data_IF_457247347308
#
_entry.id   IF_457247347308
#
_cell.length_a   1.000
_cell.length_b   1.000
_cell.length_c   1.000
_cell.angle_alpha   90.00
_cell.angle_beta   90.00
_cell.angle_gamma   90.00
#
_symmetry.space_group_name_H-M   'P 1'
#
loop_
_entity.id
_entity.type
_entity.pdbx_description
1 polymer ?
#
# COMPACT_ATOMS: atom_id res chain seq x y z
N UNK A 1 4.59 2.72 -11.02
CA UNK A 1 3.38 3.58 -10.53
C UNK A 1 2.10 3.87 -11.78
N UNK A 2 1.08 3.81 -11.08
CA UNK A 2 -0.27 4.73 -11.97
C UNK A 2 -0.47 5.92 -11.58
N UNK A 3 -0.74 6.64 -12.62
CA UNK A 3 -1.21 8.04 -12.55
C UNK A 3 -2.49 7.82 -11.41
N UNK A 4 -2.57 7.54 -10.34
CA UNK A 4 -3.93 8.13 -9.53
C UNK A 4 -4.44 9.61 -9.86
N UNK A 5 -5.49 9.08 -9.89
CA UNK A 5 -6.41 10.32 -10.60
C UNK A 5 -6.30 11.62 -9.62
N UNK A 6 -6.39 10.91 -8.62
CA UNK A 6 -5.80 11.79 -7.09
C UNK A 6 -5.03 11.36 -6.34
N UNK A 7 -3.64 11.67 -5.74
CA UNK A 7 -2.66 11.39 -4.69
C UNK A 7 -2.85 12.81 -3.65
N UNK A 8 -2.32 12.35 -2.55
CA UNK A 8 -1.95 13.33 -1.94
C UNK A 8 -0.58 12.38 -1.09
N UNK A 9 0.46 13.17 -0.72
CA UNK A 9 1.74 12.64 0.16
C UNK A 9 2.11 13.38 1.19
N UNK A 10 1.46 12.89 2.49
CA UNK A 10 1.98 13.64 3.54
C UNK A 10 3.42 13.01 4.45
N UNK A 11 4.22 13.93 5.04
CA UNK A 11 5.52 13.96 5.07
C UNK A 11 5.37 14.41 6.93
N UNK A 12 6.19 13.84 7.92
CA UNK A 12 6.15 14.00 9.15
C UNK A 12 5.96 15.56 9.59
N UNK A 13 7.06 16.80 9.19
CA UNK A 13 6.70 17.95 9.04
C UNK A 13 5.00 18.87 8.64
N UNK A 14 4.55 18.07 7.70
CA UNK A 14 3.27 18.61 7.68
C UNK A 14 2.01 18.24 8.19
N UNK A 15 2.51 16.68 8.72
CA UNK A 15 1.48 16.22 9.63
C UNK A 15 0.85 16.50 10.76
N UNK A 16 2.01 17.67 11.61
CA UNK A 16 1.81 18.18 12.79
C UNK A 16 1.69 17.15 14.16
N UNK A 17 1.38 18.07 15.33
CA UNK A 17 1.32 16.88 16.61
C UNK A 17 0.04 16.79 16.95
N UNK A 18 -1.65 17.27 16.28
CA UNK A 18 -2.45 17.11 16.61
C UNK A 18 -3.27 15.96 16.18
N UNK A 19 -4.35 15.31 17.38
CA UNK A 19 -4.82 14.24 17.24
C UNK A 19 -6.28 14.55 16.88
N UNK A 20 -7.17 13.55 16.19
CA UNK A 20 -8.18 13.41 16.34
C UNK A 20 -9.25 12.83 17.75
N UNK A 21 -10.24 12.79 17.96
CA UNK A 21 -11.02 11.78 18.75
C UNK A 21 -11.80 10.80 18.05
N UNK A 22 -11.89 9.85 18.77
CA UNK A 22 -12.22 8.20 18.63
C UNK A 22 -13.34 8.33 18.28
N UNK A 23 -14.61 9.01 18.25
CA UNK A 23 -15.73 9.37 17.73
C UNK A 23 -15.14 9.90 16.47
N UNK A 24 -14.59 10.64 16.32
CA UNK A 24 -14.96 11.22 14.60
C UNK A 24 -14.25 9.84 13.48
N UNK A 25 -13.85 8.80 14.19
CA UNK A 25 -13.32 7.96 13.45
C UNK A 25 -14.56 7.40 12.48
N UNK A 26 -16.03 7.70 13.21
CA UNK A 26 -17.10 7.49 11.93
C UNK A 26 -17.11 7.64 11.04
N UNK A 27 -16.35 8.99 10.57
CA UNK A 27 -16.58 9.02 9.11
C UNK A 27 -15.74 7.96 8.38
N UNK A 28 -15.11 7.40 8.73
CA UNK A 28 -14.80 5.94 7.83
C UNK A 28 -15.82 5.01 6.90
N UNK A 29 -17.00 5.14 8.27
CA UNK A 29 -18.07 4.16 7.63
C UNK A 29 -19.38 4.48 7.57
N UNK A 30 -19.59 4.01 6.16
CA UNK A 30 -20.69 4.44 5.21
C UNK A 30 -21.94 3.16 5.46
N UNK A 31 -23.16 4.31 6.50
CA UNK A 31 -24.11 3.28 6.98
C UNK A 31 -25.13 3.02 5.61
N UNK A 32 -25.05 3.09 4.64
CA UNK A 32 -25.87 2.69 3.46
C UNK A 32 -24.74 1.14 3.03
N UNK A 33 -23.76 1.09 3.41
CA UNK A 33 -23.35 -0.17 2.56
C UNK A 33 -23.21 -1.35 3.70
N UNK A 34 -23.71 -2.50 3.73
CA UNK A 34 -24.21 -3.62 4.31
C UNK A 34 -22.49 -3.71 5.30
N UNK A 35 -21.40 -4.09 4.61
CA UNK A 35 -19.96 -4.56 5.02
C UNK A 35 -19.63 -3.17 6.33
N UNK A 36 -19.89 -2.52 5.92
CA UNK A 36 -19.30 -0.94 6.87
C UNK A 36 -20.34 -1.40 8.46
N UNK A 37 -21.08 -1.73 8.24
CA UNK A 37 -22.78 -1.54 9.36
C UNK A 37 -21.97 -2.91 9.61
N UNK A 38 -21.73 -4.14 9.43
CA UNK A 38 -20.94 -5.39 10.12
C UNK A 38 -19.95 -4.80 10.67
N UNK A 39 -19.01 -4.09 10.17
CA UNK A 39 -17.65 -3.56 10.87
C UNK A 39 -17.63 -2.58 12.00
N UNK A 40 -18.97 -1.98 12.07
CA UNK A 40 -19.12 -1.13 13.45
C UNK A 40 -20.32 -1.94 14.06
N UNK A 41 -20.82 -2.41 13.73
CA UNK A 41 -21.37 -3.21 14.99
C UNK A 41 -20.43 -4.32 15.60
N UNK A 42 -19.52 -5.07 15.01
CA UNK A 42 -18.34 -5.70 15.60
C UNK A 42 -17.60 -5.20 15.64
N UNK A 43 -16.96 -4.13 15.40
CA UNK A 43 -15.76 -3.25 15.58
C UNK A 43 -16.39 -1.86 16.18
N UNK A 44 -17.26 -1.68 17.43
CA UNK A 44 -18.18 -0.39 17.38
C UNK A 44 -16.89 0.18 18.19
N UNK A 45 -16.52 1.71 18.07
CA UNK A 45 -15.82 2.71 18.51
C UNK A 45 -15.44 2.75 20.05
N UNK A 46 -16.34 2.28 21.16
CA UNK A 46 -16.14 1.80 22.19
C UNK A 46 -15.41 0.33 22.61
N UNK A 47 -15.21 -0.50 21.76
CA UNK A 47 -14.39 -1.62 22.02
C UNK A 47 -12.87 -1.14 21.98
N UNK A 48 -12.42 0.16 21.08
CA UNK A 48 -11.39 0.76 21.46
C UNK A 48 -10.79 1.44 22.31
N UNK A 49 -11.95 2.33 22.76
CA UNK A 49 -11.42 3.47 24.06
C UNK A 49 -12.71 4.13 24.07
N UNK A 50 -12.94 4.83 25.20
CA UNK A 50 -13.53 6.31 25.01
C UNK A 50 -13.87 6.78 23.89
N UNK A 51 -15.88 7.19 23.26
CA UNK A 51 -15.24 8.24 22.36
C UNK A 51 -14.93 9.74 22.04
N UNK A 52 -14.42 9.73 23.59
CA UNK A 52 -14.08 11.61 23.66
C UNK A 52 -12.88 11.04 23.47
N UNK A 53 -11.98 10.32 23.85
CA UNK A 53 -10.43 10.21 23.87
C UNK A 53 -10.00 10.87 22.91
N UNK A 54 -8.66 11.20 22.61
CA UNK A 54 -7.56 11.26 21.32
C UNK A 54 -7.52 10.34 21.06
N UNK A 55 -7.04 10.07 20.11
CA UNK A 55 -5.92 9.30 19.51
C UNK A 55 -4.70 9.36 19.89
N UNK A 56 -4.18 8.15 20.40
CA UNK A 56 -2.78 8.31 20.90
C UNK A 56 -1.86 8.03 19.54
N UNK A 57 -2.37 9.27 18.43
CA UNK A 57 -1.38 9.08 17.37
C UNK A 57 -1.46 10.25 16.77
N UNK A 58 -0.15 11.28 17.06
CA UNK A 58 -0.02 12.46 16.64
C UNK A 58 -0.26 12.48 14.88
N UNK A 59 -0.39 13.20 14.43
CA UNK A 59 -1.00 13.84 12.93
C UNK A 59 -1.84 13.16 12.13
N UNK A 60 -2.72 12.39 13.75
CA UNK A 60 -4.28 12.13 13.23
C UNK A 60 -5.00 12.82 12.37
N UNK A 61 -5.14 13.67 13.04
CA UNK A 61 -6.02 15.10 12.61
C UNK A 61 -5.70 15.59 11.43
N UNK A 62 -4.52 15.39 10.79
CA UNK A 62 -3.99 16.34 9.35
C UNK A 62 -3.86 14.84 8.10
N UNK A 63 -3.91 13.35 8.49
CA UNK A 63 -4.27 12.50 8.15
C UNK A 63 -5.59 12.49 7.47
N UNK A 64 -6.69 12.75 8.56
CA UNK A 64 -8.55 12.38 8.01
C UNK A 64 -8.38 13.81 7.58
N UNK A 65 -8.50 14.49 7.90
CA UNK A 65 -8.51 15.64 6.45
C UNK A 65 -7.81 15.65 5.17
N UNK A 66 -6.57 14.85 5.42
CA UNK A 66 -6.15 14.84 3.81
C UNK A 66 -6.90 13.35 3.07
N UNK A 67 -7.64 12.82 3.77
CA UNK A 67 -9.04 11.69 2.76
C UNK A 67 -9.98 12.33 3.10
N UNK A 68 -10.54 12.84 3.98
CA UNK A 68 -11.88 13.54 3.63
C UNK A 68 -11.45 14.73 2.18
N UNK A 69 -10.62 15.55 1.82
CA UNK A 69 -9.85 16.04 0.64
C UNK A 69 -9.95 15.26 -0.99
N UNK A 70 -9.62 13.84 -0.21
CA UNK A 70 -9.95 11.90 -1.61
C UNK A 70 -11.09 11.76 -1.81
N UNK A 71 -12.00 12.08 -1.10
CA UNK A 71 -13.47 11.25 -0.80
C UNK A 71 -14.27 11.52 -2.10
N UNK A 72 -13.53 10.90 -3.22
CA UNK A 72 -14.21 10.77 -4.50
C UNK A 72 -15.91 10.19 -4.09
N UNK A 73 -16.55 10.40 -5.12
CA UNK A 73 -18.58 9.62 -5.32
C UNK A 73 -17.61 8.62 -6.10
N UNK A 74 -17.81 7.36 -5.70
CA UNK A 74 -17.67 5.68 -5.96
C UNK A 74 -18.84 5.42 -6.40
N UNK A 75 -19.49 5.06 -7.90
CA UNK A 75 -20.89 4.67 -8.30
C UNK A 75 -20.41 3.07 -9.09
N UNK A 76 -21.58 2.31 -8.36
CA UNK A 76 -21.11 0.86 -8.75
C UNK A 76 -22.79 0.50 -9.48
N UNK A 77 -22.92 0.06 -10.67
CA UNK A 77 -23.39 -0.95 -11.03
C UNK A 77 -23.38 -1.89 -12.04
N UNK A 78 -24.66 -2.85 -12.37
CA UNK A 78 -24.25 -3.76 -13.28
C UNK A 78 -24.50 -3.55 -14.57
N UNK A 79 -23.64 -4.27 -15.33
CA UNK A 79 -24.40 -3.89 -16.88
C UNK A 79 -23.66 -5.07 -17.86
N UNK A 80 -24.88 -5.26 -18.99
CA UNK A 80 -24.88 -6.31 -20.20
C UNK A 80 -23.55 -5.73 -21.41
N UNK A 81 -22.41 -6.49 -21.48
CA UNK A 81 -21.85 -5.82 -23.12
C UNK A 81 -23.10 -5.49 -23.95
N UNK A 82 -24.09 -6.03 -24.41
CA UNK A 82 -25.32 -5.45 -25.53
C UNK A 82 -25.78 -4.35 -25.16
N UNK A 83 -25.56 -3.58 -23.97
CA UNK A 83 -25.95 -2.23 -23.56
C UNK A 83 -24.79 -1.42 -23.30
N UNK A 84 -23.64 -1.60 -23.95
CA UNK A 84 -22.81 -0.92 -23.88
C UNK A 84 -22.54 -0.09 -25.18
N UNK A 85 -22.06 0.82 -25.13
CA UNK A 85 -21.29 1.37 -26.75
C UNK A 85 -19.71 1.47 -26.56
N UNK A 86 -18.80 1.11 -27.89
CA UNK A 86 -17.64 2.07 -28.01
C UNK A 86 -17.63 3.10 -28.21
N UNK A 87 -17.16 4.11 -27.58
CA UNK A 87 -17.44 5.48 -28.84
C UNK A 87 -15.50 5.91 -29.23
N UNK A 88 -14.94 4.96 -28.74
CA UNK A 88 -13.84 6.09 -29.59
C UNK A 88 -11.77 5.57 -27.85
N UNK A 89 -11.77 6.62 -28.50
CA UNK A 89 -10.23 7.03 -27.64
C UNK A 89 -9.88 7.96 -27.50
N UNK A 90 -9.68 7.92 -26.37
CA UNK A 90 -8.94 9.68 -25.67
C UNK A 90 -7.81 9.73 -25.50
N UNK A 91 -7.34 11.22 -25.97
CA UNK A 91 -5.68 11.39 -26.00
C UNK A 91 -4.50 11.14 -25.44
N UNK A 92 -4.98 9.92 -24.24
CA UNK A 92 -3.71 8.99 -23.27
C UNK A 92 -3.89 7.72 -23.51
N UNK A 93 -4.95 6.94 -24.67
CA UNK A 93 -4.90 6.17 -25.28
C UNK A 93 -6.09 5.12 -24.42
N UNK A 94 -6.53 5.96 -23.62
CA UNK A 94 -7.68 5.47 -22.90
C UNK A 94 -9.32 5.17 -23.82
N UNK A 95 -10.07 4.07 -23.27
CA UNK A 95 -11.43 3.94 -24.19
C UNK A 95 -12.45 4.74 -23.91
N UNK A 96 -13.36 5.39 -24.70
CA UNK A 96 -14.68 5.76 -24.13
C UNK A 96 -16.00 4.98 -24.23
N UNK A 97 -16.69 5.15 -23.24
CA UNK A 97 -17.69 4.03 -23.21
C UNK A 97 -19.10 4.68 -22.99
N UNK A 98 -20.27 4.62 -23.85
CA UNK A 98 -21.16 4.98 -23.18
C UNK A 98 -22.25 3.89 -22.98
N UNK A 99 -23.05 4.15 -21.78
CA UNK A 99 -23.79 3.44 -21.12
C UNK A 99 -25.54 4.00 -21.34
N UNK A 100 -26.00 3.70 -22.28
CA UNK A 100 -27.04 4.13 -22.73
C UNK A 100 -28.51 4.29 -21.62
N UNK A 101 -27.98 2.87 -20.85
CA UNK A 101 -29.22 2.59 -19.80
C UNK A 101 -29.20 3.66 -18.32
N UNK A 102 -28.15 3.81 -17.94
CA UNK A 102 -27.51 4.50 -16.70
C UNK A 102 -27.28 6.03 -17.18
N UNK A 103 -27.61 6.39 -18.71
CA UNK A 103 -27.05 7.63 -19.18
C UNK A 103 -26.02 8.40 -18.62
N UNK A 104 -25.16 7.37 -18.77
CA UNK A 104 -23.44 7.63 -18.69
C UNK A 104 -22.29 7.67 -19.66
N UNK A 105 -21.42 8.50 -19.87
CA UNK A 105 -20.45 8.39 -20.23
C UNK A 105 -19.27 8.69 -19.99
N UNK A 106 -18.80 7.24 -19.81
CA UNK A 106 -17.37 7.42 -19.12
C UNK A 106 -15.87 7.29 -19.51
N UNK A 107 -14.87 7.60 -19.29
CA UNK A 107 -13.76 7.25 -20.22
C UNK A 107 -12.80 6.21 -18.85
N UNK A 108 -12.57 5.40 -19.53
CA UNK A 108 -11.50 4.39 -18.95
C UNK A 108 -9.86 4.95 -17.94
N UNK A 109 -9.90 4.32 -16.89
CA UNK A 109 -8.90 5.26 -16.45
C UNK A 109 -7.86 4.21 -15.61
N UNK A 110 -7.07 3.70 -15.12
CA UNK A 110 -6.05 2.91 -14.57
C UNK A 110 -5.38 1.98 -15.65
N UNK A 111 -5.62 0.55 -14.99
CA UNK A 111 -5.48 -1.04 -15.62
C UNK A 111 -7.00 -1.39 -16.67
N UNK A 112 -7.53 -0.67 -16.13
CA UNK A 112 -9.40 -0.95 -17.19
C UNK A 112 -9.31 -1.40 -18.68
N UNK A 113 -8.81 -0.37 -19.22
CA UNK A 113 -8.35 -0.57 -20.49
C UNK A 113 -7.77 -1.70 -21.01
N UNK A 114 -6.61 -2.39 -20.16
CA UNK A 114 -5.97 -3.74 -20.59
C UNK A 114 -6.92 -5.13 -19.66
N UNK A 115 -7.44 -4.99 -18.69
CA UNK A 115 -8.30 -5.77 -17.74
C UNK A 115 -9.77 -5.88 -19.05
N UNK A 116 -9.99 -4.84 -19.34
CA UNK A 116 -11.35 -4.84 -20.66
C UNK A 116 -10.91 -5.76 -21.90
N UNK A 117 -9.89 -5.62 -22.44
CA UNK A 117 -9.57 -5.83 -23.04
C UNK A 117 -8.96 -7.64 -23.71
N UNK A 118 -8.44 -7.81 -21.99
CA UNK A 118 -8.01 -8.87 -21.87
C UNK A 118 -9.14 -9.97 -21.82
N UNK A 119 -10.57 -9.49 -21.36
CA UNK A 119 -11.79 -10.22 -21.90
C UNK A 119 -11.86 -11.03 -23.05
N UNK A 120 -11.40 -10.26 -24.16
CA UNK A 120 -11.40 -10.80 -25.31
C UNK A 120 -10.46 -11.20 -26.12
N UNK A 121 -8.88 -11.34 -25.07
CA UNK A 121 -7.91 -11.34 -25.73
C UNK A 121 -7.14 -10.58 -26.57
N UNK A 122 -7.43 -9.33 -26.95
CA UNK A 122 -7.47 -8.68 -27.99
C UNK A 122 -6.28 -7.56 -27.91
N UNK A 123 -5.72 -7.44 -26.18
CA UNK A 123 -4.93 -6.40 -25.63
C UNK A 123 -4.01 -5.72 -26.79
N UNK A 124 -2.71 -6.58 -27.12
CA UNK A 124 -1.99 -6.15 -27.88
C UNK A 124 -2.38 -6.05 -29.24
N UNK A 125 -3.44 -6.16 -30.35
CA UNK A 125 -4.23 -6.11 -31.17
C UNK A 125 -4.72 -4.87 -31.31
N UNK A 126 -5.58 -4.18 -30.31
CA UNK A 126 -6.12 -2.98 -29.83
C UNK A 126 -5.02 -2.11 -29.37
N UNK A 127 -3.77 -2.13 -28.73
CA UNK A 127 -2.69 -1.40 -28.51
C UNK A 127 -1.96 -1.31 -29.72
N UNK A 128 -1.46 -2.55 -30.58
CA UNK A 128 -0.73 -2.27 -32.34
C UNK A 128 -1.92 -0.86 -33.16
N UNK A 129 -3.52 -1.18 -32.77
CA UNK A 129 -4.10 -0.58 -33.59
C UNK A 129 -4.34 1.03 -33.22
N UNK A 130 -4.29 1.15 -31.84
CA UNK A 130 -4.36 2.68 -31.19
C UNK A 130 -3.27 3.05 -31.56
N UNK A 131 -1.96 2.32 -31.44
CA UNK A 131 -0.76 3.31 -31.42
C UNK A 131 -0.42 3.41 -32.63
N UNK A 132 -1.22 2.83 -34.19
CA UNK A 132 -1.00 3.26 -35.64
C UNK A 132 -2.38 4.51 -36.00
N UNK A 133 -3.31 5.13 -35.18
CA UNK A 133 -4.35 5.16 -35.36
C UNK A 133 -5.24 4.39 -36.42
N UNK A 134 -5.62 3.36 -36.04
CA UNK A 134 -6.51 2.15 -37.00
C UNK A 134 -7.67 2.47 -35.82
N UNK A 135 -8.29 3.46 -35.30
CA UNK A 135 -9.18 3.22 -34.21
C UNK A 135 -10.38 2.91 -34.87
N UNK A 136 -10.38 2.91 -36.40
CA UNK A 136 -11.82 2.17 -36.92
C UNK A 136 -11.71 0.81 -36.68
N UNK A 137 -11.06 -0.04 -36.93
CA UNK A 137 -10.43 -1.25 -36.46
C UNK A 137 -10.96 -1.94 -35.18
N UNK A 138 -10.13 -1.30 -34.19
CA UNK A 138 -10.75 -1.25 -33.07
C UNK A 138 -12.40 -1.18 -32.67
N UNK A 139 -13.12 0.15 -32.93
CA UNK A 139 -14.38 -0.36 -32.67
C UNK A 139 -15.64 -1.09 -33.43
N UNK A 140 -15.07 -1.60 -34.91
CA UNK A 140 -15.64 -2.52 -35.55
C UNK A 140 -15.54 -4.43 -34.99
N UNK A 141 -14.19 -4.69 -34.02
CA UNK A 141 -14.01 -5.48 -33.63
C UNK A 141 -14.63 -5.09 -31.95
N UNK A 142 -14.41 -4.27 -31.83
CA UNK A 142 -15.73 -4.32 -30.15
C UNK A 142 -17.05 -4.27 -30.08
N UNK A 143 -17.31 -3.31 -31.49
CA UNK A 143 -18.65 -3.68 -31.93
C UNK A 143 -19.53 -5.24 -31.59
N UNK A 144 -18.69 -5.66 -32.57
CA UNK A 144 -18.92 -7.38 -33.26
C UNK A 144 -18.74 -7.93 -31.93
N UNK A 145 -17.47 -7.95 -30.97
CA UNK A 145 -17.94 -8.81 -29.76
C UNK A 145 -19.00 -8.19 -28.75
N UNK A 146 -19.48 -7.00 -28.77
CA UNK A 146 -20.44 -6.76 -27.73
C UNK A 146 -21.72 -7.33 -28.53
N UNK A 147 -22.10 -7.81 -29.55
CA UNK A 147 -22.94 -8.27 -29.88
C UNK A 147 -22.73 -9.65 -29.56
N UNK A 148 -21.44 -10.53 -30.16
CA UNK A 148 -21.31 -12.29 -29.89
C UNK A 148 -21.46 -12.46 -28.24
N UNK A 149 -20.86 -11.52 -27.38
CA UNK A 149 -21.13 -11.52 -25.71
C UNK A 149 -22.20 -10.59 -25.27
N UNK A 150 -23.66 -10.21 -26.05
CA UNK A 150 -24.51 -9.63 -25.50
C UNK A 150 -24.83 -9.72 -24.35
N UNK A 151 -24.99 -11.32 -23.41
CA UNK A 151 -25.55 -11.61 -22.39
C UNK A 151 -24.75 -11.54 -21.05
N UNK A 152 -22.98 -11.12 -21.60
CA UNK A 152 -22.23 -10.84 -20.21
C UNK A 152 -22.36 -10.03 -19.51
N UNK A 153 -22.33 -10.15 -18.59
CA UNK A 153 -22.71 -9.42 -17.36
C UNK A 153 -21.43 -8.78 -16.69
N UNK A 154 -21.12 -7.54 -16.29
CA UNK A 154 -20.06 -7.41 -15.53
C UNK A 154 -20.67 -6.15 -14.35
N UNK A 155 -20.16 -5.87 -13.49
CA UNK A 155 -20.04 -5.25 -12.24
C UNK A 155 -18.95 -3.67 -12.86
N UNK A 156 -19.38 -2.58 -13.45
CA UNK A 156 -18.75 -1.56 -13.87
C UNK A 156 -18.53 -0.57 -12.28
N UNK A 157 -17.57 -0.01 -11.59
CA UNK A 157 -16.82 0.76 -11.21
C UNK A 157 -16.65 2.36 -11.56
N UNK A 158 -17.20 2.97 -11.24
CA UNK A 158 -17.14 4.85 -11.64
C UNK A 158 -16.88 5.49 -10.78
N UNK A 159 -16.04 6.42 -10.95
CA UNK A 159 -15.51 7.50 -10.40
C UNK A 159 -15.70 8.71 -10.73
N UNK A 160 -16.11 9.82 -10.00
CA UNK A 160 -16.73 10.75 -10.41
C UNK A 160 -15.73 12.16 -10.45
N UNK A 161 -14.99 12.48 -11.03
CA UNK A 161 -13.83 13.29 -10.99
C UNK A 161 -13.81 15.16 -10.70
N UNK A 162 -13.36 15.83 -10.12
CA UNK A 162 -13.49 16.69 -10.14
C UNK A 162 -13.92 17.93 -11.28
N UNK A 163 -13.67 17.35 -12.41
CA UNK A 163 -14.83 18.29 -13.73
C UNK A 163 -15.82 17.79 -13.61
N UNK A 164 -16.40 17.01 -12.96
CA UNK A 164 -17.55 16.23 -12.97
C UNK A 164 -18.07 15.18 -13.87
N UNK A 165 -16.73 14.49 -14.54
CA UNK A 165 -17.04 13.82 -15.49
C UNK A 165 -16.79 11.97 -14.78
N UNK A 166 -17.73 11.50 -15.54
CA UNK A 166 -17.33 9.97 -15.14
C UNK A 166 -16.12 9.03 -15.84
N UNK A 167 -15.29 8.31 -14.74
CA UNK A 167 -13.87 7.70 -15.17
C UNK A 167 -14.78 6.20 -14.51
N UNK A 168 -14.28 5.22 -15.40
CA UNK A 168 -14.23 3.77 -15.39
C UNK A 168 -12.98 3.38 -14.70
N UNK A 169 -12.76 3.22 -13.76
CA UNK A 169 -11.68 2.50 -12.53
C UNK A 169 -11.63 0.98 -12.89
N UNK A 170 -12.59 0.32 -13.10
CA UNK A 170 -12.41 -1.13 -12.38
C UNK A 170 -13.65 -2.09 -13.11
N UNK A 171 -13.75 -3.35 -12.98
CA UNK A 171 -14.58 -4.13 -12.61
C UNK A 171 -14.68 -4.52 -11.62
N UNK A 172 -15.32 -4.47 -10.63
CA UNK A 172 -15.72 -5.30 -9.37
C UNK A 172 -16.99 -6.24 -9.40
N UNK A 173 -17.07 -6.86 -8.20
CA UNK A 173 -18.11 -7.96 -8.29
C UNK A 173 -19.48 -7.77 -6.59
N UNK A 174 -19.99 -7.96 -7.06
CA UNK A 174 -21.47 -8.19 -5.92
C UNK A 174 -20.75 -9.15 -4.58
N UNK A 175 -20.06 -10.19 -4.95
CA UNK A 175 -19.68 -11.33 -4.25
C UNK A 175 -18.25 -10.96 -3.21
N UNK A 176 -17.52 -9.93 -3.31
CA UNK A 176 -16.71 -9.31 -2.19
C UNK A 176 -16.99 -8.20 -1.28
N UNK A 177 -16.20 -8.95 -0.33
CA UNK A 177 -16.44 -7.25 1.29
C UNK A 177 -15.27 -6.94 0.81
N UNK A 178 -15.35 -5.57 -0.56
CA UNK A 178 -14.88 -4.58 -0.90
C UNK A 178 -14.16 -3.76 0.62
N UNK A 179 -13.71 -4.16 1.27
CA UNK A 179 -12.49 -3.60 2.75
C UNK A 179 -11.62 -2.80 2.19
N UNK A 180 -12.30 -1.34 1.42
CA UNK A 180 -11.53 -0.44 0.94
C UNK A 180 -10.43 0.41 1.81
N UNK A 181 -10.13 1.33 1.31
CA UNK A 181 -8.93 2.45 1.94
C UNK A 181 -9.82 3.21 3.13
N UNK A 182 -11.25 3.47 3.32
CA UNK A 182 -11.90 3.75 4.38
C UNK A 182 -12.01 2.77 5.91
N UNK A 183 -12.11 1.59 5.33
CA UNK A 183 -12.38 0.38 6.33
C UNK A 183 -10.83 -0.17 6.69
N UNK A 184 -10.01 0.42 5.80
CA UNK A 184 -8.49 0.27 5.99
C UNK A 184 -7.73 1.30 7.28
N UNK A 185 -8.15 2.31 6.85
CA UNK A 185 -8.19 3.57 7.92
C UNK A 185 -8.40 3.47 9.22
N UNK A 186 -9.71 3.01 9.18
CA UNK A 186 -10.50 3.08 10.60
C UNK A 186 -9.95 1.64 11.21
N UNK A 187 -9.78 0.66 10.89
CA UNK A 187 -9.37 -0.76 11.50
C UNK A 187 -7.81 -0.52 12.21
N UNK A 188 -7.22 0.72 10.77
CA UNK A 188 -5.94 0.53 11.41
C UNK A 188 -5.55 1.51 12.81
N UNK A 189 -6.12 2.77 12.54
CA UNK A 189 -6.05 3.89 13.47
C UNK A 189 -6.78 3.59 14.96
N UNK A 190 -7.63 2.64 15.08
CA UNK A 190 -8.13 2.10 16.42
C UNK A 190 -7.94 1.09 16.84
N UNK A 191 -6.89 0.11 15.86
CA UNK A 191 -6.14 -0.87 16.43
C UNK A 191 -4.97 -0.40 17.23
N UNK A 192 -4.32 0.23 16.32
CA UNK A 192 -2.86 1.15 17.20
C UNK A 192 -3.40 1.98 18.14
N UNK A 193 -4.31 2.65 18.20
CA UNK A 193 -4.61 3.35 19.38
C UNK A 193 -5.15 2.86 20.56
N UNK A 194 -5.97 1.17 20.58
CA UNK A 194 -5.99 0.70 21.51
C UNK A 194 -4.42 -0.21 22.22
N UNK A 195 -3.66 -0.68 21.26
CA UNK A 195 -2.38 -1.10 21.62
C UNK A 195 -2.03 -0.24 22.29
N UNK A 196 -1.28 1.25 21.81
CA UNK A 196 -0.73 2.52 22.41
C UNK A 196 -1.34 2.96 24.30
N UNK A 197 -3.14 2.48 23.69
CA UNK A 197 -3.60 2.39 25.18
C UNK A 197 -2.92 1.95 26.39
N UNK A 198 -2.70 0.33 25.76
CA UNK A 198 -2.51 -0.88 26.62
C UNK A 198 -0.99 -0.48 27.13
N UNK A 199 0.26 -0.04 26.45
CA UNK A 199 1.44 -0.07 26.21
C UNK A 199 1.79 1.54 26.79
N UNK A 200 0.84 2.45 27.10
CA UNK A 200 1.14 3.25 27.92
C UNK A 200 2.25 4.14 26.30
N UNK A 201 2.28 3.85 25.25
CA UNK A 201 2.57 4.65 24.36
C UNK A 201 2.55 5.58 23.40
N UNK A 202 2.81 6.70 22.31
CA UNK A 202 2.55 7.68 21.36
C UNK A 202 3.08 7.32 20.23
N UNK A 203 1.48 7.06 19.51
CA UNK A 203 2.98 6.71 17.92
C UNK A 203 2.59 8.37 17.11
N UNK A 204 3.61 8.64 16.44
CA UNK A 204 3.47 9.88 15.26
C UNK A 204 3.04 9.34 13.99
N UNK A 205 2.46 9.72 12.99
CA UNK A 205 2.68 9.39 11.70
C UNK A 205 3.86 9.64 11.00
N UNK A 206 5.03 9.19 10.57
CA UNK A 206 5.61 9.40 9.77
C UNK A 206 5.58 9.75 8.39
N UNK A 207 4.90 9.18 7.54
CA UNK A 207 4.73 9.18 6.52
C UNK A 207 3.13 8.59 5.76
N UNK A 208 2.44 9.38 4.84
CA UNK A 208 1.33 8.69 4.43
C UNK A 208 1.33 9.16 2.95
N UNK A 209 1.15 8.15 2.38
CA UNK A 209 0.51 7.78 0.60
C UNK A 209 -0.95 7.78 0.95
N UNK A 210 -1.46 8.80 0.28
CA UNK A 210 -2.85 8.63 -0.02
C UNK A 210 -3.72 8.84 -1.12
N UNK A 211 -4.84 7.65 -1.81
CA UNK A 211 -5.27 8.24 -3.10
C UNK A 211 -6.47 7.52 -3.25
N UNK A 212 -7.17 7.70 -4.28
CA UNK A 212 -8.38 7.36 -4.92
C UNK A 212 -8.34 5.72 -4.63
N UNK A 213 -6.97 5.09 -4.86
CA UNK A 213 -7.68 2.99 -4.62
C UNK A 213 -6.20 2.77 -3.87
N UNK A 214 -5.52 3.15 -3.70
CA UNK A 214 -4.25 2.50 -2.30
C UNK A 214 -4.42 3.97 -1.44
N UNK A 215 -3.73 3.01 0.03
CA UNK A 215 -3.51 3.93 0.80
C UNK A 215 -1.96 3.38 1.39
N UNK A 216 -1.09 4.19 1.63
CA UNK A 216 -0.26 3.78 2.63
C UNK A 216 0.30 4.37 3.99
N UNK A 217 0.65 4.22 4.86
CA UNK A 217 1.01 5.29 6.40
C UNK A 217 2.06 4.52 6.63
N UNK A 218 2.37 4.87 7.42
CA UNK A 218 3.80 4.80 8.40
C UNK A 218 3.27 5.28 9.71
N UNK A 219 3.34 4.71 10.91
CA UNK A 219 3.24 4.72 12.48
C UNK A 219 4.53 4.90 13.05
N UNK A 220 4.98 5.47 13.67
CA UNK A 220 6.08 5.50 14.55
C UNK A 220 6.17 5.73 15.76
N UNK A 221 6.63 4.85 16.45
CA UNK A 221 6.52 5.34 18.00
C UNK A 221 7.32 6.52 18.12
N UNK A 222 6.84 6.97 18.99
CA UNK A 222 7.29 8.31 19.27
C UNK A 222 8.99 8.90 20.26
N UNK A 223 8.80 7.67 21.31
CA UNK A 223 9.98 7.28 22.26
C UNK A 223 10.70 5.89 21.60
N UNK A 224 11.81 6.17 21.55
CA UNK A 224 12.38 4.81 21.42
C UNK A 224 12.97 3.68 22.99
N UNK A 225 13.28 2.73 21.70
CA UNK A 225 13.64 1.62 23.03
C UNK A 225 15.47 1.80 22.31
N UNK A 226 15.93 2.07 23.52
CA UNK A 226 17.26 2.17 23.78
C UNK A 226 17.81 0.82 24.33
N UNK A 227 18.49 0.23 23.14
CA UNK A 227 19.42 -0.80 23.52
C UNK A 227 21.25 -0.68 23.56
N UNK A 228 21.73 -1.11 24.59
CA UNK A 228 23.08 -1.10 24.41
C UNK A 228 23.69 -1.84 23.18
N UNK A 229 25.13 -0.96 22.98
CA UNK A 229 25.88 -1.43 21.79
C UNK A 229 25.07 -1.50 20.62
N UNK A 230 23.83 -1.13 20.44
CA UNK A 230 23.09 -0.92 19.14
C UNK A 230 22.27 0.15 19.00
N UNK A 231 22.31 0.93 19.98
CA UNK A 231 21.34 2.19 20.14
C UNK A 231 19.90 2.52 20.29
N UNK A 232 19.55 3.43 19.68
CA UNK A 232 17.78 3.54 19.44
C UNK A 232 17.13 2.93 18.44
N UNK A 233 16.59 1.93 18.95
CA UNK A 233 15.36 1.24 18.56
C UNK A 233 13.64 1.93 18.08
N UNK A 234 13.29 2.56 16.84
CA UNK A 234 11.64 3.05 16.42
C UNK A 234 11.18 2.03 16.17
N UNK A 235 10.18 1.27 17.44
CA UNK A 235 9.14 0.51 16.37
C UNK A 235 8.08 1.25 15.47
N UNK A 236 7.43 0.88 14.55
CA UNK A 236 6.76 1.48 13.77
C UNK A 236 5.41 0.58 12.97
N UNK A 237 4.37 0.77 12.66
CA UNK A 237 3.48 0.02 11.71
C UNK A 237 3.99 0.47 10.78
N UNK A 238 3.53 -0.47 9.14
CA UNK A 238 3.76 0.06 7.67
C UNK A 238 2.31 -0.58 7.65
N UNK A 239 0.97 0.19 6.95
CA UNK A 239 0.01 0.23 7.22
C UNK A 239 -0.19 -0.02 5.38
N UNK A 240 -0.52 -1.10 4.78
CA UNK A 240 -0.93 -0.71 3.38
C UNK A 240 -2.64 -1.45 2.76
N UNK A 241 -3.10 -0.64 1.94
CA UNK A 241 -4.43 -0.86 1.75
C UNK A 241 -4.45 -0.71 -0.11
N UNK A 242 -4.56 -1.82 -1.05
CA UNK A 242 -5.21 -1.43 -2.64
C UNK A 242 -6.24 -2.19 -3.10
N UNK A 243 -6.82 -1.41 -3.44
CA UNK A 243 -8.41 -2.02 -3.84
C UNK A 243 -8.37 -2.27 -5.10
N UNK A 244 -7.23 -2.19 -5.91
CA UNK A 244 -7.12 -2.47 -7.59
C UNK A 244 -6.38 -3.65 -7.57
N UNK A 245 -4.82 -3.88 -7.39
CA UNK A 245 -3.81 -4.92 -7.89
C UNK A 245 -3.72 -5.65 -6.90
N UNK A 246 -3.44 -5.53 -5.62
CA UNK A 246 -2.74 -5.95 -4.14
C UNK A 246 -4.21 -6.31 -3.10
N UNK A 247 -5.59 -6.01 -3.52
CA UNK A 247 -6.27 -6.44 -2.81
C UNK A 247 -6.25 -7.17 -1.71
N UNK A 248 -5.89 -6.40 -0.46
CA UNK A 248 -4.60 -6.90 0.39
C UNK A 248 -4.67 -5.96 1.70
N UNK A 249 -5.90 -5.74 2.56
CA UNK A 249 -5.40 -4.87 3.84
C UNK A 249 -3.97 -5.73 4.74
N UNK A 250 -2.78 -4.97 4.34
CA UNK A 250 -1.93 -5.36 5.10
C UNK A 250 -1.71 -4.26 6.36
N UNK A 251 -1.11 -5.06 7.45
CA UNK A 251 -0.48 -4.23 9.04
C UNK A 251 0.85 -5.01 9.17
N UNK A 252 1.71 -4.29 8.65
CA UNK A 252 3.30 -4.95 9.23
C UNK A 252 4.18 -4.39 9.76
N UNK A 253 4.69 -4.79 10.37
CA UNK A 253 5.65 -4.25 11.70
C UNK A 253 6.93 -3.60 10.86
N UNK A 254 7.25 -2.10 11.10
CA UNK A 254 8.32 -1.45 10.82
C UNK A 254 9.58 -1.15 11.83
N UNK A 255 10.79 -1.58 11.62
CA UNK A 255 11.36 -0.61 13.09
C UNK A 255 12.42 0.40 11.68
N UNK A 256 12.89 1.04 12.83
CA UNK A 256 14.37 2.44 12.29
C UNK A 256 15.39 2.12 13.51
N UNK A 257 16.64 2.09 13.00
CA UNK A 257 17.30 1.52 14.11
C UNK A 257 18.56 3.42 13.75
N UNK A 258 19.14 3.91 14.83
CA UNK A 258 20.24 5.14 15.06
C UNK A 258 20.86 4.48 16.26
N UNK A 259 22.44 4.36 15.93
CA UNK A 259 23.32 4.70 16.58
C UNK A 259 23.89 6.15 15.95
N UNK A 260 23.79 6.81 16.79
CA UNK A 260 24.39 8.20 16.86
C UNK A 260 25.94 7.77 16.72
N UNK A 261 26.76 6.79 17.71
CA UNK A 261 28.06 6.81 17.94
C UNK A 261 28.85 5.79 16.92
N UNK A 262 27.97 5.22 16.03
CA UNK A 262 28.49 4.29 15.01
C UNK A 262 28.37 5.45 13.87
N UNK A 263 27.23 6.26 13.74
CA UNK A 263 27.18 6.83 12.71
C UNK A 263 26.17 5.87 11.56
N UNK A 264 25.56 4.91 12.43
CA UNK A 264 24.44 4.28 11.60
C UNK A 264 22.79 4.75 11.62
N UNK A 265 22.62 4.70 10.32
CA UNK A 265 20.78 4.97 10.87
C UNK A 265 20.13 4.18 9.28
N UNK A 266 19.29 2.78 9.94
CA UNK A 266 18.31 2.15 8.27
C UNK A 266 17.32 2.02 9.44
N UNK A 267 15.95 1.51 8.16
CA UNK A 267 14.99 1.45 8.26
C UNK A 267 14.23 -0.38 7.70
N UNK A 268 13.68 -0.84 8.03
CA UNK A 268 13.07 -2.39 7.49
C UNK A 268 12.17 -2.22 7.68
N UNK A 269 11.07 -3.50 6.75
CA UNK A 269 9.56 -3.83 7.30
C UNK A 269 9.89 -5.68 7.42
N UNK A 270 9.13 -5.88 8.51
CA UNK A 270 9.05 -7.39 8.16
C UNK A 270 8.23 -8.18 6.91
N UNK A 271 8.49 -9.13 6.82
CA UNK A 271 7.73 -9.72 6.33
C UNK A 271 6.73 -10.39 6.39
N UNK A 272 6.75 -10.41 7.83
CA UNK A 272 5.54 -11.24 8.53
C UNK A 272 4.75 -10.03 8.86
N UNK A 273 3.14 -10.07 8.11
CA UNK A 273 2.57 -9.08 8.17
C UNK A 273 2.06 -9.48 9.84
N UNK A 274 1.51 -8.27 10.81
CA UNK A 274 0.82 -9.22 11.78
C UNK A 274 -0.54 -9.63 11.35
N UNK A 275 -1.51 -8.88 10.66
CA UNK A 275 -2.26 -9.73 10.14
C UNK A 275 -2.54 -9.24 8.57
N UNK A 276 -3.23 -9.61 7.61
CA UNK A 276 -3.83 -9.56 6.24
C UNK A 276 -5.14 -10.04 6.05
N UNK A 277 -6.03 -8.85 5.47
CA UNK A 277 -7.56 -8.77 5.39
C UNK A 277 -7.43 -9.22 3.85
N UNK A 278 -7.64 -10.05 3.20
CA UNK A 278 -7.66 -10.23 1.89
C UNK A 278 -9.49 -9.77 1.62
N UNK A 279 -9.95 -9.07 0.34
CA UNK A 279 -10.79 -8.25 0.01
C UNK A 279 -12.12 -9.90 -0.04
N UNK A 280 -11.83 -11.01 0.02
CA UNK A 280 -12.71 -12.19 -0.12
C UNK A 280 -12.95 -12.48 1.63
N UNK A 281 -11.98 -12.03 2.09
CA UNK A 281 -12.62 -12.82 3.78
C UNK A 281 -13.87 -11.96 4.47
N UNK A 282 -14.34 -12.96 5.16
CA UNK A 282 -15.58 -12.47 6.42
C UNK A 282 -15.09 -11.87 7.02
N UNK A 283 -15.95 -11.04 8.19
CA UNK A 283 -15.97 -10.27 9.11
C UNK A 283 -14.98 -11.11 10.02
N UNK A 284 -15.89 -12.39 10.52
CA UNK A 284 -15.56 -13.33 11.43
C UNK A 284 -13.74 -13.52 11.25
N UNK A 285 -12.86 -13.82 10.22
CA UNK A 285 -11.87 -13.74 10.46
C UNK A 285 -11.59 -12.35 10.41
N UNK A 286 -11.54 -11.74 10.01
CA UNK A 286 -11.02 -10.23 10.25
C UNK A 286 -11.17 -9.85 11.78
N UNK A 287 -11.74 -10.69 12.68
CA UNK A 287 -12.23 -10.47 14.21
C UNK A 287 -10.67 -11.30 15.37
N UNK A 288 -10.61 -12.34 14.09
CA UNK A 288 -9.28 -13.14 14.34
C UNK A 288 -7.97 -12.66 14.04
N UNK A 289 -8.12 -11.33 12.76
CA UNK A 289 -6.71 -11.20 12.16
C UNK A 289 -6.36 -9.65 13.29
N UNK A 290 -7.49 -9.12 14.17
CA UNK A 290 -7.08 -7.82 15.04
C UNK A 290 -6.93 -8.53 15.69
N UNK A 291 -7.72 -9.60 16.63
CA UNK A 291 -7.11 -10.50 17.74
C UNK A 291 -5.40 -10.91 17.57
N UNK A 292 -4.66 -11.10 16.58
CA UNK A 292 -3.62 -11.13 16.54
C UNK A 292 -2.69 -9.74 17.08
N UNK A 293 -3.42 -8.39 16.90
CA UNK A 293 -2.58 -7.50 17.51
C UNK A 293 -1.97 -7.70 18.69
N UNK A 294 -2.46 -8.33 19.61
CA UNK A 294 -2.23 -9.30 20.97
C UNK A 294 -0.17 -9.65 20.71
N UNK A 295 0.28 -10.33 19.54
CA UNK A 295 1.24 -10.97 19.43
C UNK A 295 2.29 -9.44 18.69
N UNK A 296 1.81 -8.49 19.01
CA UNK A 296 2.66 -6.75 18.80
C UNK A 296 3.98 -7.11 19.82
N UNK A 297 4.04 -7.76 21.07
CA UNK A 297 5.08 -7.53 21.84
C UNK A 297 5.62 -8.79 21.24
N UNK A 298 5.99 -9.85 21.38
CA UNK A 298 6.46 -11.21 20.62
C UNK A 298 6.86 -10.41 19.14
N UNK A 299 6.63 -9.93 18.93
CA UNK A 299 7.46 -9.68 17.37
C UNK A 299 8.25 -8.46 18.08
N UNK A 300 7.71 -7.40 18.59
CA UNK A 300 8.93 -6.71 19.07
C UNK A 300 10.22 -7.27 20.09
N UNK A 301 10.02 -8.12 20.89
CA UNK A 301 11.26 -8.64 21.52
C UNK A 301 12.04 -9.46 20.21
N UNK A 302 11.15 -9.96 19.46
CA UNK A 302 11.74 -11.04 18.22
C UNK A 302 12.52 -9.78 17.02
N UNK A 303 12.19 -8.75 16.61
CA UNK A 303 13.25 -7.55 16.20
C UNK A 303 14.23 -6.86 17.16
N UNK A 304 14.14 -6.70 18.42
CA UNK A 304 15.35 -6.38 19.67
C UNK A 304 16.34 -7.50 19.43
N UNK A 305 16.01 -8.73 19.88
CA UNK A 305 16.62 -10.09 19.47
C UNK A 305 17.33 -9.62 18.04
N UNK A 306 16.52 -9.84 17.18
CA UNK A 306 17.08 -9.83 15.57
C UNK A 306 18.20 -8.75 15.55
N UNK A 307 17.82 -7.25 15.86
CA UNK A 307 18.76 -6.29 15.66
C UNK A 307 20.12 -6.54 16.63
N UNK A 308 19.87 -7.15 17.74
CA UNK A 308 20.89 -7.25 18.61
C UNK A 308 21.88 -8.91 17.81
N UNK A 309 21.36 -9.54 17.89
CA UNK A 309 22.09 -10.80 16.73
C UNK A 309 22.93 -10.27 16.11
N UNK A 310 22.23 -9.09 14.82
CA UNK A 310 23.15 -8.59 14.11
C UNK A 310 24.32 -7.63 14.28
N UNK A 311 24.24 -7.38 15.70
CA UNK A 311 25.38 -6.77 16.17
C UNK A 311 26.73 -7.24 16.10
N UNK A 312 26.51 -8.41 17.15
CA UNK A 312 27.20 -9.38 17.67
C UNK A 312 28.02 -10.46 16.49
N UNK A 313 27.41 -10.19 15.72
CA UNK A 313 27.55 -11.17 13.51
C UNK A 313 29.14 -10.54 13.99
N UNK A 314 29.94 -11.56 13.58
CA UNK A 314 31.50 -11.24 12.74
C UNK A 314 31.13 -10.11 11.92
N UNK A 315 31.72 -9.61 11.15
CA UNK A 315 32.03 -8.43 10.10
C UNK A 315 31.48 -9.44 8.72
N UNK A 316 31.32 -8.92 7.75
CA UNK A 316 31.23 -9.07 6.18
C UNK A 316 32.37 -9.62 5.40
N UNK A 317 32.74 -10.40 5.65
CA UNK A 317 33.71 -11.18 3.66
C UNK A 317 33.62 -10.38 2.96
N UNK A 318 34.66 -9.19 2.01
CA UNK A 318 34.54 -9.08 0.63
C UNK A 318 33.27 -9.97 -0.05
N UNK A 319 33.22 -11.10 0.15
CA UNK A 319 32.69 -12.11 -0.82
C UNK A 319 31.17 -12.36 -0.18
N UNK A 320 31.05 -12.22 1.17
CA UNK A 320 29.84 -11.79 1.65
C UNK A 320 28.82 -10.83 1.37
N UNK A 321 29.93 -9.53 1.64
CA UNK A 321 29.34 -8.36 1.17
C UNK A 321 28.84 -8.55 -0.24
N UNK A 322 29.83 -8.72 -1.09
CA UNK A 322 29.47 -9.37 -2.80
C UNK A 322 28.22 -9.98 -2.68
N UNK A 323 27.70 -10.91 -2.22
CA UNK A 323 27.11 -11.63 -2.85
C UNK A 323 25.67 -11.35 -1.56
N UNK A 324 25.60 -10.64 -0.43
CA UNK A 324 24.59 -9.63 -0.29
C UNK A 324 23.97 -8.71 -1.15
N UNK A 325 24.59 -7.93 -1.89
CA UNK A 325 24.58 -6.98 -2.66
C UNK A 325 23.70 -7.24 -3.80
N UNK A 326 24.44 -8.33 -4.34
CA UNK A 326 23.87 -8.88 -5.60
C UNK A 326 22.60 -9.30 -5.28
N UNK A 327 22.15 -10.03 -4.61
CA UNK A 327 20.92 -10.99 -4.41
C UNK A 327 19.49 -9.53 -3.51
N UNK A 328 20.20 -8.42 -3.33
CA UNK A 328 19.72 -7.19 -3.32
C UNK A 328 19.45 -6.48 -4.19
N UNK A 329 20.11 -6.08 -5.53
CA UNK A 329 19.79 -6.13 -6.47
C UNK A 329 18.90 -6.23 -7.39
N UNK A 330 19.31 -7.67 -7.47
CA UNK A 330 18.52 -8.67 -8.07
C UNK A 330 16.66 -8.90 -7.89
N UNK A 331 16.71 -8.54 -6.40
CA UNK A 331 15.28 -8.44 -6.30
C UNK A 331 14.84 -7.41 -6.66
N UNK A 332 15.25 -5.55 -6.24
CA UNK A 332 15.20 -4.71 -6.43
C UNK A 332 14.73 -4.28 -8.37
N UNK A 333 15.57 -5.09 -8.95
CA UNK A 333 15.52 -5.17 -10.21
C UNK A 333 14.15 -5.85 -11.02
N UNK A 334 14.18 -7.17 -10.18
CA UNK A 334 12.60 -7.56 -10.16
C UNK A 334 11.66 -7.14 -10.12
N UNK A 335 11.05 -6.40 -8.86
CA UNK A 335 10.92 -5.95 -8.41
C UNK A 335 9.73 -4.52 -9.36
N UNK A 336 8.68 -4.62 -9.85
CA UNK A 336 7.53 -4.06 -10.73
C UNK A 336 7.17 -2.66 -10.40
N UNK A 337 7.40 -2.89 -9.02
CA UNK A 337 7.10 -1.43 -8.57
C UNK A 337 7.92 -0.15 -8.04
N UNK A 338 9.37 -0.67 -8.50
CA UNK A 338 10.38 0.04 -8.21
C UNK A 338 10.59 0.74 -10.23
N UNK A 339 10.91 1.69 -9.84
CA UNK A 339 11.23 3.04 -11.16
C UNK A 339 12.73 2.60 -11.53
N UNK A 340 12.55 2.58 -12.82
CA UNK A 340 14.31 2.59 -13.48
C UNK A 340 15.17 3.26 -13.29
N UNK A 341 14.88 4.56 -12.58
CA UNK A 341 15.72 5.45 -12.04
C UNK A 341 16.05 4.87 -10.93
N UNK A 342 15.75 4.24 -10.06
CA UNK A 342 16.21 3.66 -8.48
C UNK A 342 16.56 2.57 -8.76
N UNK A 343 15.82 1.51 -10.01
CA UNK A 343 17.14 0.53 -10.22
C UNK A 343 18.20 0.71 -10.80
N UNK A 344 18.32 1.81 -11.41
CA UNK A 344 19.91 2.14 -12.09
C UNK A 344 20.57 2.38 -10.73
N UNK A 345 20.12 3.82 -10.16
CA UNK A 345 20.74 3.94 -8.81
C UNK A 345 21.51 2.45 -7.98
N UNK A 346 21.06 1.41 -7.68
CA UNK A 346 21.33 -0.03 -7.18
C UNK A 346 22.10 -0.19 -7.72
N UNK A 347 22.36 -0.36 -9.51
CA UNK A 347 23.25 -0.87 -10.32
C UNK A 347 24.65 0.01 -10.33
N UNK A 348 24.61 1.17 -10.44
CA UNK A 348 25.39 2.03 -10.75
C UNK A 348 26.18 2.89 -9.53
N UNK A 349 27.73 2.52 -9.38
CA UNK A 349 28.89 3.25 -8.38
C UNK A 349 28.50 2.88 -7.01
N UNK A 350 27.39 2.67 -6.57
CA UNK A 350 27.36 2.01 -5.10
C UNK A 350 27.87 1.21 -4.70
N UNK A 351 27.42 0.03 -5.43
CA UNK A 351 28.01 -1.34 -5.15
C UNK A 351 29.60 -1.83 -4.82
N UNK A 352 30.27 -0.40 -6.01
CA UNK A 352 31.66 -0.85 -5.77
C UNK A 352 32.32 0.11 -4.02
N UNK A 353 31.33 0.94 -4.27
CA UNK A 353 31.67 1.69 -2.43
C UNK A 353 31.65 1.03 -1.06
N UNK A 354 30.41 0.37 -1.16
CA UNK A 354 29.97 -1.18 -0.28
C UNK A 354 30.97 -1.90 0.09
N UNK A 355 30.87 -2.87 -1.40
CA UNK A 355 31.85 -4.16 -1.46
C UNK A 355 33.32 -3.99 -1.22
N UNK A 356 33.84 -2.76 -0.97
CA UNK A 356 35.57 -2.41 -0.92
C UNK A 356 36.08 -2.21 0.29
N UNK A 357 34.88 -2.64 1.38
CA UNK A 357 34.84 -2.46 3.00
C UNK A 357 34.54 -3.88 3.83
N UNK A 358 35.39 -3.85 4.80
CA UNK A 358 35.02 -4.97 5.47
C UNK A 358 33.77 -4.30 6.51
N UNK A 359 32.87 -4.64 6.46
CA UNK A 359 31.22 -4.01 6.92
C UNK A 359 30.53 -4.88 8.08
N UNK A 360 30.26 -4.84 8.89
CA UNK A 360 28.89 -4.99 10.06
C UNK A 360 27.77 -5.03 9.11
N UNK A 361 26.98 -6.20 9.56
CA UNK A 361 25.38 -6.16 9.04
C UNK A 361 24.64 -5.09 9.12
N UNK A 362 25.07 -4.25 10.12
CA UNK A 362 24.49 -2.78 10.26
C UNK A 362 24.66 -1.57 9.49
N UNK A 363 25.93 -1.52 9.21
CA UNK A 363 26.47 -1.01 8.56
C UNK A 363 26.23 -0.91 7.07
N UNK A 364 26.45 -2.57 6.77
CA UNK A 364 25.87 -3.05 5.55
C UNK A 364 24.24 -2.21 5.16
N UNK A 365 23.41 -2.75 6.15
CA UNK A 365 22.44 -2.19 5.92
C UNK A 365 21.59 -0.67 5.80
N UNK A 366 22.78 0.35 7.06
CA UNK A 366 22.75 1.89 6.20
C UNK A 366 23.06 2.54 5.22
N UNK A 367 24.31 1.50 4.43
CA UNK A 367 24.89 1.96 3.14
C UNK A 367 22.98 1.71 2.01
N UNK A 368 22.90 0.56 1.93
CA UNK A 368 21.78 0.22 1.39
C UNK A 368 20.72 0.94 1.66
N UNK A 369 20.49 1.34 2.76
CA UNK A 369 19.25 2.21 2.94
C UNK A 369 19.34 3.41 2.63
N UNK A 370 20.70 4.35 2.39
CA UNK A 370 21.07 5.76 2.17
C UNK A 370 20.98 5.82 0.54
N UNK A 371 21.03 4.87 -0.04
CA UNK A 371 20.22 4.76 -1.93
C UNK A 371 19.81 5.52 -2.08
N UNK A 372 19.54 6.97 -3.06
CA UNK A 372 18.22 7.70 -3.23
C UNK A 372 17.55 6.91 -3.95
N UNK A 373 16.23 7.11 -3.61
CA UNK A 373 14.93 6.47 -3.77
C UNK A 373 13.65 7.44 -3.65
N UNK A 374 12.58 7.45 -4.30
CA UNK A 374 11.53 8.04 -4.20
C UNK A 374 10.53 7.37 -3.19
N UNK A 375 9.89 8.37 -2.21
CA UNK A 375 9.45 7.84 -0.74
C UNK A 375 8.79 6.48 -1.11
N UNK A 376 7.60 6.75 -2.23
CA UNK A 376 7.27 5.64 -2.57
C UNK A 376 7.69 4.31 -2.81
N UNK A 377 8.92 4.10 -3.23
CA UNK A 377 9.75 3.21 -3.61
C UNK A 377 10.29 2.52 -2.15
N UNK A 378 10.63 3.05 -1.19
CA UNK A 378 11.41 2.75 -0.07
C UNK A 378 10.91 1.88 0.62
N UNK A 379 9.50 1.91 0.65
CA UNK A 379 8.81 1.30 1.38
C UNK A 379 9.54 -0.64 0.68
N UNK A 380 9.19 -0.71 -0.19
CA UNK A 380 9.86 -2.02 -0.66
C UNK A 380 10.92 -2.56 -0.84
N UNK A 381 12.04 -1.19 -0.96
CA UNK A 381 13.09 -1.64 -0.58
C UNK A 381 13.41 -2.40 0.85
N UNK A 382 12.89 -1.64 1.75
CA UNK A 382 12.90 -2.12 3.11
C UNK A 382 12.09 -3.19 3.52
N UNK A 383 11.07 -3.73 2.38
CA UNK A 383 11.22 -5.01 2.86
C UNK A 383 12.42 -6.06 2.20
N UNK A 384 12.35 -5.82 0.90
CA UNK A 384 13.24 -6.33 0.29
C UNK A 384 14.84 -6.89 1.10
N UNK A 385 15.35 -5.66 1.92
CA UNK A 385 16.23 -5.58 2.69
C UNK A 385 16.04 -6.32 3.59
N UNK A 386 14.76 -6.36 4.34
CA UNK A 386 14.67 -7.65 5.13
C UNK A 386 14.17 -8.98 4.93
N UNK A 387 14.38 -9.10 3.52
CA UNK A 387 14.46 -10.82 2.89
C UNK A 387 15.53 -11.08 2.74
N UNK A 388 16.51 -10.10 2.47
CA UNK A 388 17.60 -10.78 2.04
C UNK A 388 18.56 -10.59 3.13
N UNK A 389 18.68 -10.17 4.70
CA UNK A 389 18.97 -10.15 5.58
C UNK A 389 18.10 -11.30 6.32
N UNK A 390 17.31 -11.67 6.48
CA UNK A 390 16.61 -13.03 6.74
C UNK A 390 17.36 -14.28 6.13
N UNK A 391 17.57 -14.76 5.06
CA UNK A 391 17.79 -15.09 4.46
C UNK A 391 19.28 -15.76 4.42
N UNK A 392 19.89 -14.08 4.66
CA UNK A 392 21.39 -14.84 5.10
C UNK A 392 21.95 -15.43 6.26
N UNK A 393 21.03 -14.76 7.29
CA UNK A 393 21.07 -15.33 8.39
C UNK A 393 20.97 -16.40 8.78
N UNK A 394 19.67 -16.82 8.15
CA UNK A 394 19.15 -18.43 7.96
C UNK A 394 20.06 -19.32 7.43
N UNK A 395 21.25 -18.82 6.32
CA UNK A 395 22.02 -19.73 5.81
C UNK A 395 23.41 -19.84 6.62
N UNK A 396 23.59 -18.88 7.41
CA UNK A 396 24.59 -19.20 8.72
C UNK A 396 24.17 -20.02 9.62
N UNK A 397 23.26 -19.76 10.15
CA UNK A 397 22.60 -21.22 11.21
C UNK A 397 22.57 -22.77 10.41
#
# INVERSE_FOLDING_TARGET
MENHLYSIKLQKESLGADSKQLKDMKYFLNEDKDLDKKIRDKFPISFFGDPKDFLRIKGSKTLIKAYEELDDEKYDFNETLGNIEYIGVHHNNELIFNFPTQEIKAISIYNFKNEFLREFSIEKYADFCIKNDYNDLVKENLDDLFKKFESKERQYRLLRDREDKWRIRGFTSSRYNNYDNSIAVYLSLLSLHKYAQTKDIVYNIDKAYLSDSSIYILFEQEEPIKVKDVGDIYLGIAVSNGEIRNRTFKFDIRYKVINTDKNVKFSAILNNSIFSIVHSMGVLKVEECLNNLTKLDEHTDGIIKFISDLNYMEPLSNDATYMLMNNLIERITSCSDISKKTKDSYKQGEFNKIVDNTLTLIEFLDKANSIQTDIDERIFIERILQQVMEDYVNKRK
#
